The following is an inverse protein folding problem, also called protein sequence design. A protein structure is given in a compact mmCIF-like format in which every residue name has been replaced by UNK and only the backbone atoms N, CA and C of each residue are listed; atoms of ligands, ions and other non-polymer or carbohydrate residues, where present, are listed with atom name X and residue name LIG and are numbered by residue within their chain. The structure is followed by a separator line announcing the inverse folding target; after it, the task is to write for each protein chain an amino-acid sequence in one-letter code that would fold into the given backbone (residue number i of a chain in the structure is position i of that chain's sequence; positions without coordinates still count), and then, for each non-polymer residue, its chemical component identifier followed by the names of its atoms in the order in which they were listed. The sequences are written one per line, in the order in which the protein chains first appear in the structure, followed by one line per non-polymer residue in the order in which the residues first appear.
data_IF_883915911503
#
_entry.id   IF_883915911503
#
_cell.length_a   1.000
_cell.length_b   1.000
_cell.length_c   1.000
_cell.angle_alpha   90.00
_cell.angle_beta   90.00
_cell.angle_gamma   90.00
#
_symmetry.space_group_name_H-M   'P 1'
#
loop_
_entity.id
_entity.type
_entity.pdbx_description
1 polymer ?
#
# COMPACT_ATOMS: atom_id res chain seq x y z
N UNK A 1 -22.29 21.65 0.14
CA UNK A 1 -21.66 21.44 1.55
C UNK A 1 -20.12 21.77 1.15
N UNK A 2 -19.26 22.51 2.05
CA UNK A 2 -18.08 22.71 2.03
C UNK A 2 -17.22 22.19 0.90
N UNK A 3 -16.43 21.87 0.23
CA UNK A 3 -15.45 21.74 -0.79
C UNK A 3 -14.92 21.02 0.46
N UNK A 4 -14.14 21.62 1.00
CA UNK A 4 -13.22 21.45 2.41
C UNK A 4 -13.13 20.08 3.37
N UNK A 5 -15.04 19.55 2.77
CA UNK A 5 -15.11 18.75 3.54
C UNK A 5 -15.51 17.20 2.88
N UNK A 6 -15.10 17.17 1.87
CA UNK A 6 -14.99 16.18 0.37
C UNK A 6 -13.81 16.09 0.19
N UNK A 7 -12.56 17.16 0.38
CA UNK A 7 -11.29 16.86 0.84
C UNK A 7 -10.68 16.00 1.77
N UNK A 8 -11.52 16.01 2.87
CA UNK A 8 -10.89 15.47 4.07
C UNK A 8 -11.52 14.00 3.97
N UNK A 9 -12.96 14.04 3.83
CA UNK A 9 -13.01 12.54 3.07
C UNK A 9 -12.66 11.79 2.47
N UNK A 10 -12.16 12.08 1.48
CA UNK A 10 -10.95 11.69 0.51
C UNK A 10 -9.71 11.28 1.22
N UNK A 11 -8.68 11.92 1.95
CA UNK A 11 -7.70 12.14 2.60
C UNK A 11 -8.19 10.85 3.51
N UNK A 12 -9.01 10.86 4.93
CA UNK A 12 -9.32 9.99 5.46
C UNK A 12 -9.52 8.25 4.57
N UNK A 13 -10.02 8.12 3.84
CA UNK A 13 -10.30 7.11 2.92
C UNK A 13 -9.58 6.24 2.61
N UNK A 14 -8.18 7.42 2.00
CA UNK A 14 -7.11 6.91 1.46
C UNK A 14 -6.09 6.34 2.59
N UNK A 15 -6.18 7.13 3.91
CA UNK A 15 -5.24 6.53 5.30
C UNK A 15 -6.52 5.57 6.00
N UNK A 16 -7.57 4.99 5.47
CA UNK A 16 -7.71 3.98 5.85
C UNK A 16 -7.62 2.76 4.82
N UNK A 17 -7.43 2.91 3.83
CA UNK A 17 -7.01 2.13 2.94
C UNK A 17 -5.26 1.64 2.75
N UNK A 18 -4.43 2.58 3.30
CA UNK A 18 -3.33 2.75 3.44
C UNK A 18 -2.96 1.41 4.57
N UNK A 19 -4.02 1.79 6.15
CA UNK A 19 -3.93 0.78 7.11
C UNK A 19 -4.55 -0.26 6.71
N UNK A 20 -5.45 -0.78 5.82
CA UNK A 20 -5.78 -1.73 5.53
C UNK A 20 -4.30 -3.04 4.67
N UNK A 21 -3.86 -1.90 3.63
CA UNK A 21 -2.80 -2.56 2.87
C UNK A 21 -1.49 -2.69 3.79
N UNK A 22 -1.50 -2.13 4.93
CA UNK A 22 0.17 -2.12 5.89
C UNK A 22 -0.60 -3.43 6.46
N UNK A 23 -1.78 -3.35 7.01
CA UNK A 23 -2.21 -4.92 7.83
C UNK A 23 -2.27 -6.10 6.79
N UNK A 24 -2.70 -6.10 5.53
CA UNK A 24 -2.65 -7.11 5.09
C UNK A 24 -0.86 -7.49 4.66
N UNK A 25 -0.45 -6.71 4.15
CA UNK A 25 1.44 -6.91 3.96
C UNK A 25 2.39 -7.23 5.04
N UNK A 26 1.69 -7.22 6.51
CA UNK A 26 2.30 -7.54 7.42
C UNK A 26 1.83 -9.15 7.95
N UNK A 27 0.52 -9.46 7.81
CA UNK A 27 -0.35 -10.50 7.77
C UNK A 27 0.19 -11.61 7.07
N UNK A 28 0.75 -11.11 5.65
CA UNK A 28 1.93 -11.86 4.71
C UNK A 28 2.97 -12.24 4.77
N UNK A 29 3.76 -11.69 5.55
CA UNK A 29 5.38 -11.42 6.09
C UNK A 29 5.15 -12.11 7.13
N UNK A 30 4.38 -12.17 8.26
CA UNK A 30 4.50 -12.27 9.66
C UNK A 30 3.70 -13.78 9.75
N UNK A 31 2.66 -13.88 9.55
CA UNK A 31 1.73 -14.70 9.47
C UNK A 31 1.81 -16.44 8.44
N UNK A 32 2.19 -15.93 7.21
CA UNK A 32 2.58 -17.01 6.03
C UNK A 32 4.48 -16.15 5.86
N UNK A 33 5.09 -16.29 6.64
CA UNK A 33 6.17 -16.36 6.27
C UNK A 33 7.20 -17.01 4.97
N UNK A 34 7.78 -16.86 4.18
CA UNK A 34 8.19 -18.01 3.18
C UNK A 34 9.46 -18.72 4.33
N UNK A 35 8.57 -19.78 4.77
CA UNK A 35 9.65 -20.93 5.04
C UNK A 35 9.87 -21.89 3.73
N UNK A 36 11.16 -21.48 3.37
CA UNK A 36 11.98 -22.02 2.66
C UNK A 36 10.66 -22.91 1.50
N UNK A 37 10.94 -22.39 0.40
CA UNK A 37 9.44 -23.16 -0.34
C UNK A 37 9.05 -22.42 -1.03
N UNK A 38 10.00 -21.76 -1.61
CA UNK A 38 9.77 -20.82 -3.30
C UNK A 38 9.04 -21.75 -4.25
N UNK A 39 8.43 -21.11 -5.17
CA UNK A 39 8.01 -21.49 -6.37
C UNK A 39 8.89 -22.57 -7.24
N UNK A 40 10.43 -23.02 -6.41
CA UNK A 40 11.16 -24.13 -7.07
C UNK A 40 10.42 -25.27 -6.27
N UNK A 41 9.83 -25.53 -5.77
CA UNK A 41 9.14 -27.21 -5.24
C UNK A 41 8.47 -27.55 -6.39
N UNK A 42 8.34 -27.67 -7.38
CA UNK A 42 7.75 -28.28 -8.44
C UNK A 42 8.96 -29.17 -9.36
N UNK A 43 9.80 -29.06 -8.45
CA UNK A 43 10.69 -29.74 -9.52
C UNK A 43 11.39 -30.92 -8.53
N UNK A 44 11.15 -31.38 -7.11
CA UNK A 44 11.75 -32.51 -6.60
C UNK A 44 11.10 -33.09 -5.69
N UNK A 45 10.12 -34.02 -5.99
CA UNK A 45 9.34 -35.08 -5.42
C UNK A 45 9.85 -35.48 -4.34
N UNK A 46 9.53 -34.48 -2.81
CA UNK A 46 9.58 -34.38 -1.68
C UNK A 46 8.71 -34.90 -0.79
N UNK A 47 8.21 -36.12 -0.47
CA UNK A 47 6.91 -36.34 0.50
C UNK A 47 6.89 -35.70 1.79
N UNK A 48 6.77 -34.70 1.89
CA UNK A 48 6.43 -34.04 3.36
C UNK A 48 5.12 -33.33 3.66
N UNK A 49 4.74 -33.20 4.87
CA UNK A 49 3.41 -32.77 5.03
C UNK A 49 3.51 -31.54 5.43
N UNK A 50 2.91 -29.98 3.90
CA UNK A 50 3.21 -29.27 4.38
C UNK A 50 2.02 -28.66 5.26
N UNK A 51 2.07 -28.56 5.73
CA UNK A 51 1.16 -27.86 6.93
C UNK A 51 0.49 -26.12 6.12
N UNK A 52 0.01 -26.41 4.79
CA UNK A 52 -0.82 -25.52 4.72
C UNK A 52 -1.11 -24.56 5.79
N UNK A 53 -0.74 -23.48 6.25
CA UNK A 53 -0.96 -22.09 6.72
C UNK A 53 -2.27 -21.63 6.55
N UNK A 54 -3.42 -22.17 6.57
CA UNK A 54 -4.42 -21.33 6.32
C UNK A 54 -4.89 -20.42 7.44
N UNK A 55 -4.44 -19.37 7.06
CA UNK A 55 -5.28 -18.05 7.58
C UNK A 55 -6.55 -18.02 7.30
N UNK A 56 -7.75 -17.76 7.87
CA UNK A 56 -9.09 -17.22 8.04
C UNK A 56 -9.79 -18.50 6.31
N UNK A 57 -9.29 -19.39 6.68
CA UNK A 57 -9.63 -20.71 5.50
C UNK A 57 -9.33 -20.37 4.22
N UNK A 58 -8.00 -19.76 4.04
CA UNK A 58 -7.30 -19.06 2.67
C UNK A 58 -5.89 -19.10 2.71
N UNK A 59 -5.35 -19.91 1.65
CA UNK A 59 -3.87 -19.71 1.26
C UNK A 59 -2.82 -18.57 0.95
N UNK A 60 -2.18 -18.87 0.81
CA UNK A 60 -1.14 -17.58 0.67
C UNK A 60 -1.15 -16.66 -0.27
N UNK A 61 -2.18 -17.51 -1.70
CA UNK A 61 -2.06 -17.02 -3.02
C UNK A 61 -2.86 -15.91 -2.71
N UNK A 62 -4.52 -16.41 -1.87
CA UNK A 62 -5.77 -15.83 -2.06
C UNK A 62 -5.22 -14.08 -1.45
N UNK A 63 -4.21 -14.35 -0.13
CA UNK A 63 -3.88 -13.16 0.73
C UNK A 63 -3.10 -12.27 -0.13
N UNK A 64 -2.10 -12.59 -0.68
CA UNK A 64 -1.43 -12.23 -1.88
C UNK A 64 -2.37 -10.93 -3.39
N UNK A 65 -3.07 -11.74 -3.42
CA UNK A 65 -4.52 -11.20 -4.37
C UNK A 65 -5.00 -10.20 -3.78
N UNK A 66 -5.22 -10.18 -2.73
CA UNK A 66 -6.38 -8.98 -2.23
C UNK A 66 -5.12 -7.94 -1.73
N UNK A 67 -4.72 -8.28 -1.38
CA UNK A 67 -3.48 -7.51 -0.99
C UNK A 67 -2.79 -6.48 -2.12
N UNK A 68 -2.41 -7.15 -3.34
CA UNK A 68 -2.56 -6.82 -5.00
C UNK A 68 -3.45 -5.71 -5.41
N UNK A 69 -4.88 -6.00 -5.07
CA UNK A 69 -6.03 -5.29 -5.09
C UNK A 69 -6.11 -3.90 -4.23
N UNK A 70 -6.23 -4.26 -3.15
CA UNK A 70 -5.85 -2.88 -2.69
C UNK A 70 -4.56 -1.94 -2.68
N UNK A 71 -3.92 -2.74 -3.11
CA UNK A 71 -2.22 -1.91 -3.55
C UNK A 71 -3.12 -1.42 -4.75
N UNK A 72 -3.30 -1.97 -5.51
CA UNK A 72 -3.88 -1.07 -6.86
C UNK A 72 -4.75 -0.39 -6.14
N UNK A 73 -5.65 -0.24 -5.88
CA UNK A 73 -6.42 0.88 -5.19
C UNK A 73 -6.15 2.14 -4.48
N UNK A 74 -5.33 1.58 -3.80
CA UNK A 74 -4.29 2.89 -3.43
C UNK A 74 -3.43 3.58 -3.63
N UNK A 75 -2.78 3.06 -5.04
CA UNK A 75 -2.26 4.07 -6.16
C UNK A 75 -2.95 4.87 -7.08
N UNK A 76 -4.50 4.42 -7.06
CA UNK A 76 -5.22 5.53 -7.33
C UNK A 76 -5.96 6.36 -6.56
N UNK A 77 -5.98 5.95 -5.41
CA UNK A 77 -6.52 7.05 -4.28
C UNK A 77 -5.04 8.15 -4.01
N UNK A 78 -3.77 7.71 -4.36
CA UNK A 78 -2.86 8.55 -4.14
C UNK A 78 -2.87 9.54 -5.02
N UNK A 79 -3.38 9.24 -6.57
CA UNK A 79 -3.16 9.70 -7.39
C UNK A 79 -4.08 10.90 -7.77
N UNK A 80 -5.65 10.37 -7.02
CA UNK A 80 -6.55 11.67 -6.80
C UNK A 80 -6.03 12.17 -5.76
N UNK A 81 -5.85 11.80 -4.84
CA UNK A 81 -5.48 12.62 -3.48
C UNK A 81 -4.55 13.84 -3.90
N UNK A 82 -3.22 13.47 -4.65
CA UNK A 82 -2.18 14.23 -5.23
C UNK A 82 -2.92 15.60 -5.96
N UNK A 83 -3.78 15.33 -7.01
CA UNK A 83 -4.57 16.18 -7.90
C UNK A 83 -5.48 17.07 -6.79
N UNK A 84 -6.27 16.43 -5.87
CA UNK A 84 -6.83 17.50 -4.82
C UNK A 84 -5.93 18.51 -3.80
N UNK A 85 -4.81 17.88 -3.59
CA UNK A 85 -3.86 19.02 -2.89
C UNK A 85 -2.55 19.82 -3.78
N UNK A 86 -2.83 19.38 -5.26
CA UNK A 86 -2.25 19.95 -6.30
C UNK A 86 -1.87 21.68 -6.24
N UNK A 87 -2.83 22.47 -5.60
CA UNK A 87 -2.61 23.59 -4.87
C UNK A 87 -1.68 24.05 -3.65
N UNK A 88 -1.55 23.40 -3.27
CA UNK A 88 -0.71 23.16 -1.63
C UNK A 88 0.78 22.43 -2.07
N UNK A 89 0.87 21.69 -3.14
CA UNK A 89 1.67 21.25 -3.44
C UNK A 89 2.80 22.51 -4.59
N UNK A 90 1.88 23.35 -5.72
CA UNK A 90 2.26 24.27 -5.84
C UNK A 90 3.17 25.32 -5.35
N UNK A 91 2.35 25.38 -4.21
CA UNK A 91 2.39 26.42 -2.97
C UNK A 91 3.89 26.55 -2.42
N UNK A 92 3.91 24.85 -1.88
CA UNK A 92 5.24 24.61 -1.81
C UNK A 92 6.26 24.59 -2.26
N UNK A 93 6.29 24.23 -3.86
CA UNK A 93 7.23 24.32 -4.62
C UNK A 93 7.85 25.49 -4.73
N UNK A 94 6.91 26.51 -5.05
CA UNK A 94 7.14 27.67 -5.12
C UNK A 94 8.12 28.54 -3.84
N UNK A 95 7.53 28.17 -2.83
CA UNK A 95 8.08 28.67 -1.75
C UNK A 95 9.88 27.68 -1.31
N UNK A 96 9.57 26.76 -1.82
CA UNK A 96 11.24 25.80 -1.75
C UNK A 96 12.39 26.49 -2.29
N UNK A 97 11.64 27.17 -4.24
CA UNK A 97 12.32 27.51 -5.15
C UNK A 97 12.54 29.57 -4.27
N UNK A 98 11.80 29.67 -4.16
CA UNK A 98 12.42 31.11 -3.09
C UNK A 98 13.35 31.04 -2.44
N UNK A 99 13.27 29.98 -1.55
CA UNK A 99 14.25 29.90 -0.69
C UNK A 99 15.89 29.62 -0.96
N UNK A 100 15.95 28.83 -1.51
CA UNK A 100 16.83 28.81 -2.63
C UNK A 100 17.60 29.87 -2.97
N UNK A 101 16.89 30.89 -3.95
CA UNK A 101 17.07 31.89 -4.01
C UNK A 101 17.82 33.08 -3.15
N UNK A 102 17.50 32.85 -1.87
CA UNK A 102 17.38 33.78 -0.92
C UNK A 102 18.58 33.27 0.45
N UNK A 103 18.83 32.09 0.22
CA UNK A 103 20.32 31.58 0.89
C UNK A 103 21.85 31.20 -0.01
N UNK A 104 21.71 31.73 -1.45
CA UNK A 104 22.43 32.03 -2.28
C UNK A 104 23.15 33.29 -2.46
N UNK A 105 22.60 34.63 -1.32
CA UNK A 105 22.73 35.85 -1.79
C UNK A 105 23.05 36.15 0.10
#
# INVERSE_FOLDING_TARGET
MKRSSWNFAIDLFAFLVLLALTATGVVIRFVLPPGSGGRGQLQTGGRGREHIQELLGMTRDGWGSIHFYISLLFIVLMLAHLFLHWNWVKGYMKNCFRRDECEDK
#
